data_IF_499929633562
#
_entry.id   IF_499929633562
#
_cell.length_a   1.000
_cell.length_b   1.000
_cell.length_c   1.000
_cell.angle_alpha   90.00
_cell.angle_beta   90.00
_cell.angle_gamma   90.00
#
_symmetry.space_group_name_H-M   'P 1'
#
loop_
_entity.id
_entity.type
_entity.pdbx_description
1 polymer ?
#
# COMPACT_ATOMS: atom_id res chain seq x y z
N UNK A 1 -29.81 24.10 -7.04
CA UNK A 1 -28.34 23.63 -6.81
C UNK A 1 -27.75 22.18 -7.15
N UNK A 2 -26.90 21.88 -8.14
CA UNK A 2 -27.04 20.72 -8.97
C UNK A 2 -25.87 19.69 -8.11
N UNK A 3 -26.11 18.38 -8.45
CA UNK A 3 -25.70 17.69 -7.94
C UNK A 3 -23.73 16.94 -8.16
N UNK A 4 -23.30 18.01 -9.07
CA UNK A 4 -22.13 18.46 -9.31
C UNK A 4 -21.23 19.28 -8.56
N UNK A 5 -21.87 20.05 -7.18
CA UNK A 5 -21.10 20.65 -6.55
C UNK A 5 -20.54 19.40 -4.78
N UNK A 6 -20.72 18.36 -5.39
CA UNK A 6 -20.30 17.44 -4.18
C UNK A 6 -19.04 16.96 -4.47
N UNK A 7 -19.01 16.54 -5.63
CA UNK A 7 -17.88 15.36 -6.17
C UNK A 7 -16.06 16.32 -5.93
N UNK A 8 -15.15 16.03 -4.99
CA UNK A 8 -13.84 16.86 -4.66
C UNK A 8 -13.28 15.36 -5.64
N UNK A 9 -12.57 15.92 -6.67
CA UNK A 9 -11.76 15.01 -8.00
C UNK A 9 -10.48 15.11 -7.40
N UNK A 10 -9.46 16.41 -6.55
CA UNK A 10 -8.20 16.45 -5.89
C UNK A 10 -8.51 15.03 -4.71
N UNK A 11 -9.33 15.27 -3.63
CA UNK A 11 -8.84 14.05 -3.07
C UNK A 11 -9.44 12.06 -3.26
N UNK A 12 -9.97 12.77 -4.66
CA UNK A 12 -10.03 11.03 -5.31
C UNK A 12 -9.07 10.87 -5.96
N UNK A 13 -7.82 11.76 -6.89
CA UNK A 13 -6.45 11.53 -7.11
C UNK A 13 -5.38 10.99 -6.28
N UNK A 14 -6.10 11.98 -4.94
CA UNK A 14 -5.03 11.37 -4.02
C UNK A 14 -5.19 10.35 -2.98
N UNK A 15 -6.22 9.80 -3.40
CA UNK A 15 -6.64 8.27 -3.16
C UNK A 15 -6.18 7.29 -3.57
N UNK A 16 -6.34 7.74 -5.55
CA UNK A 16 -5.17 6.45 -5.93
C UNK A 16 -3.57 6.85 -6.30
N UNK A 17 -3.06 7.87 -5.74
CA UNK A 17 -1.89 8.53 -5.62
C UNK A 17 -1.20 7.57 -4.31
N UNK A 18 -2.10 7.61 -2.86
CA UNK A 18 -1.48 7.21 -2.25
C UNK A 18 -2.05 5.02 -2.23
N UNK A 19 -2.81 4.98 -3.24
CA UNK A 19 -2.95 3.19 -3.31
C UNK A 19 -1.81 2.80 -4.64
N UNK A 20 -0.93 3.47 -5.15
CA UNK A 20 0.19 3.28 -5.76
C UNK A 20 1.27 3.80 -4.90
N UNK A 21 1.66 4.49 -3.99
CA UNK A 21 2.71 4.54 -2.77
C UNK A 21 2.26 3.41 -2.06
N UNK A 22 1.02 2.59 -1.39
CA UNK A 22 1.39 0.90 -0.84
C UNK A 22 1.75 0.54 -1.77
N UNK A 23 1.47 0.47 -2.82
CA UNK A 23 2.20 -1.10 -3.63
C UNK A 23 3.61 -0.35 -3.76
N UNK A 24 3.62 0.60 -4.19
CA UNK A 24 5.81 0.80 -4.07
C UNK A 24 6.29 0.34 -2.69
N UNK A 25 5.71 0.67 -1.64
CA UNK A 25 6.35 0.32 -0.34
C UNK A 25 6.17 -1.14 -0.40
N UNK A 26 5.12 -1.79 -0.69
CA UNK A 26 4.98 -3.25 -0.36
C UNK A 26 6.01 -4.04 -1.67
N UNK A 27 5.99 -3.48 -2.42
CA UNK A 27 7.29 -3.94 -3.37
C UNK A 27 8.81 -3.42 -2.92
N UNK A 28 9.09 -2.39 -2.49
CA UNK A 28 10.65 -2.61 -1.80
C UNK A 28 10.74 -3.70 -0.81
N UNK A 29 9.78 -4.12 -0.09
CA UNK A 29 10.16 -4.85 0.94
C UNK A 29 10.47 -6.41 -0.08
N UNK A 30 8.99 -6.81 -0.93
CA UNK A 30 9.17 -7.89 -1.42
C UNK A 30 10.58 -8.13 -2.17
N UNK A 31 10.77 -6.74 -3.02
CA UNK A 31 12.29 -7.18 -3.98
C UNK A 31 13.29 -6.91 -3.25
N UNK A 32 13.78 -6.90 -1.75
CA UNK A 32 14.85 -7.02 -1.19
C UNK A 32 15.15 -7.91 -0.96
N UNK A 33 16.91 -8.21 -1.79
CA UNK A 33 17.34 -9.24 -1.66
C UNK A 33 17.70 -10.22 -0.49
N UNK A 34 18.22 -9.22 0.61
CA UNK A 34 18.08 -10.00 2.18
C UNK A 34 16.19 -10.44 2.79
N UNK A 35 15.67 -9.93 1.84
CA UNK A 35 14.42 -10.18 2.59
C UNK A 35 13.96 -11.98 1.53
N UNK A 36 14.78 -12.25 0.28
CA UNK A 36 14.53 -12.86 -0.70
C UNK A 36 15.66 -14.46 0.38
N UNK A 37 16.43 -13.71 0.67
CA UNK A 37 17.71 -14.71 1.26
C UNK A 37 17.00 -15.05 2.43
N UNK A 38 16.02 -14.14 2.98
CA UNK A 38 15.27 -14.97 4.75
C UNK A 38 14.28 -15.39 3.95
N UNK A 39 13.71 -15.73 3.12
CA UNK A 39 12.56 -16.97 2.46
C UNK A 39 13.15 -17.99 2.22
N UNK A 40 13.97 -17.93 1.63
CA UNK A 40 15.14 -19.09 0.91
C UNK A 40 16.05 -19.88 2.45
N UNK A 41 16.68 -19.29 3.10
CA UNK A 41 17.63 -19.86 4.15
C UNK A 41 16.78 -19.76 5.43
N UNK A 42 16.00 -19.07 5.95
CA UNK A 42 15.56 -19.02 7.21
C UNK A 42 15.94 -17.92 8.11
N UNK A 43 16.63 -17.20 7.49
CA UNK A 43 17.86 -16.45 7.77
C UNK A 43 17.98 -15.21 7.22
N UNK A 44 18.19 -14.19 8.42
CA UNK A 44 18.39 -12.55 7.56
C UNK A 44 19.75 -12.58 7.26
N UNK A 45 20.34 -11.89 6.54
CA UNK A 45 21.84 -11.51 6.48
C UNK A 45 22.31 -10.74 7.75
N UNK A 46 23.82 -10.76 7.82
CA UNK A 46 24.23 -9.79 9.30
C UNK A 46 24.57 -8.30 8.04
N UNK A 47 23.89 -7.34 8.68
CA UNK A 47 23.77 -5.84 8.63
C UNK A 47 22.31 -5.94 7.07
N UNK A 48 21.42 -6.59 7.23
CA UNK A 48 20.12 -5.84 6.54
C UNK A 48 19.39 -5.16 7.10
N UNK A 49 19.00 -3.78 6.31
CA UNK A 49 18.33 -3.19 6.68
C UNK A 49 16.73 -2.89 7.23
N UNK A 50 16.39 -4.20 8.58
CA UNK A 50 15.49 -4.69 8.69
C UNK A 50 14.47 -3.53 9.40
N UNK A 51 14.94 -2.54 9.55
CA UNK A 51 14.28 -1.55 10.30
C UNK A 51 13.73 -0.41 8.95
N UNK A 52 14.27 -0.31 7.79
CA UNK A 52 13.98 0.28 6.70
C UNK A 52 12.54 -0.50 6.18
N UNK A 53 13.00 -2.15 6.15
CA UNK A 53 11.68 -3.19 5.55
C UNK A 53 10.67 -2.71 6.62
N UNK A 54 10.48 -2.75 8.20
CA UNK A 54 9.43 -3.34 8.98
C UNK A 54 8.81 -1.58 8.58
N UNK A 55 9.73 -0.30 8.59
CA UNK A 55 9.04 1.18 8.26
C UNK A 55 8.21 0.89 6.88
N UNK A 56 8.60 0.32 5.16
CA UNK A 56 8.14 0.07 4.34
C UNK A 56 7.02 -0.58 4.55
N UNK A 57 6.77 -1.43 5.28
CA UNK A 57 5.79 -2.80 5.45
C UNK A 57 4.78 -1.83 5.97
N UNK A 58 4.97 -1.41 7.31
CA UNK A 58 3.68 -0.53 7.72
C UNK A 58 3.17 0.70 7.15
N UNK A 59 4.46 1.59 6.11
CA UNK A 59 4.06 2.85 5.62
C UNK A 59 2.70 2.22 4.64
N UNK A 60 3.32 1.13 3.99
CA UNK A 60 2.40 0.38 2.70
C UNK A 60 0.58 0.35 3.12
N UNK A 61 0.42 0.09 4.33
CA UNK A 61 -0.87 -0.29 5.17
C UNK A 61 -1.58 1.28 5.67
N UNK A 62 -0.72 2.05 5.94
CA UNK A 62 -0.88 3.79 6.41
C UNK A 62 -1.27 3.98 4.42
N UNK A 63 -0.67 4.04 3.94
CA UNK A 63 -0.80 4.32 2.67
C UNK A 63 -1.99 4.14 2.02
N UNK A 64 -2.20 2.59 1.90
CA UNK A 64 -3.16 2.43 1.83
C UNK A 64 -4.86 2.48 2.42
N UNK A 65 -4.82 3.00 3.54
CA UNK A 65 -6.09 3.08 4.79
C UNK A 65 -6.08 5.12 4.03
N UNK A 66 -5.25 5.29 4.07
CA UNK A 66 -4.86 7.23 3.31
C UNK A 66 -5.76 7.46 2.18
N UNK A 67 -5.43 5.76 1.20
CA UNK A 67 -5.90 5.96 0.11
C UNK A 67 -7.85 5.71 0.16
N UNK A 68 -8.25 4.81 1.06
CA UNK A 68 -9.61 4.47 1.59
C UNK A 68 -10.32 5.58 1.80
N UNK A 69 -9.65 6.35 3.00
CA UNK A 69 -10.60 7.80 3.21
C UNK A 69 -10.58 8.78 2.54
N UNK A 70 -9.45 8.98 1.36
CA UNK A 70 -9.72 10.14 0.21
C UNK A 70 -10.50 9.58 -1.14
N UNK A 71 -10.91 8.33 -1.28
CA UNK A 71 -11.40 8.39 -2.43
C UNK A 71 -13.26 8.33 -1.72
N UNK A 72 -13.42 7.86 -0.43
CA UNK A 72 -14.92 7.80 0.34
C UNK A 72 -14.75 9.25 0.62
N UNK A 73 -14.07 9.98 1.21
CA UNK A 73 -14.58 11.55 1.43
C UNK A 73 -14.28 12.29 -0.07
N UNK A 74 -13.71 11.67 -0.82
CA UNK A 74 -13.96 12.31 -2.97
C UNK A 74 -15.19 11.75 -3.18
N UNK A 75 -16.06 11.20 -2.62
CA UNK A 75 -17.08 10.49 -3.21
C UNK A 75 -17.89 10.25 -4.61
N UNK A 76 -16.49 10.33 -5.01
CA UNK A 76 -16.19 9.79 -6.59
C UNK A 76 -16.49 7.71 -6.59
N UNK A 77 -17.84 7.42 -7.75
CA UNK A 77 -17.33 6.24 -7.32
C UNK A 77 -16.71 5.60 -8.18
N UNK A 78 -16.13 6.23 -9.49
CA UNK A 78 -15.06 5.34 -10.44
C UNK A 78 -13.31 5.21 -9.36
N UNK A 79 -12.81 6.34 -8.65
CA UNK A 79 -12.06 6.06 -7.35
C UNK A 79 -12.25 5.03 -6.54
N UNK A 80 -13.73 4.70 -5.61
CA UNK A 80 -13.92 4.19 -5.36
C UNK A 80 -13.51 2.02 -5.32
N UNK A 81 -14.40 2.45 -6.80
CA UNK A 81 -14.16 0.48 -7.50
C UNK A 81 -12.75 0.79 -8.13
N UNK A 82 -11.98 1.15 -8.00
CA UNK A 82 -10.18 1.20 -8.49
C UNK A 82 -9.50 0.85 -7.47
N UNK A 83 -10.07 1.69 -5.80
CA UNK A 83 -9.20 1.30 -4.56
C UNK A 83 -9.37 -0.33 -4.15
N UNK A 84 -10.78 -0.18 -4.32
CA UNK A 84 -11.51 -1.64 -4.22
C UNK A 84 -10.81 -2.77 -5.00
N UNK A 85 -10.94 -2.94 -6.32
CA UNK A 85 -10.38 -3.65 -7.27
C UNK A 85 -9.01 -4.33 -6.84
N UNK A 86 -8.07 -2.91 -6.72
CA UNK A 86 -6.81 -3.12 -5.99
C UNK A 86 -6.71 -3.34 -5.09
N UNK A 87 -7.61 -3.40 -3.70
CA UNK A 87 -7.30 -3.88 -2.32
C UNK A 87 -7.38 -5.07 -1.95
N UNK A 88 -7.63 -6.19 -3.57
CA UNK A 88 -7.53 -7.44 -3.06
C UNK A 88 -6.77 -8.05 -3.30
N UNK A 89 -5.66 -7.42 -4.32
CA UNK A 89 -4.60 -8.03 -4.59
C UNK A 89 -3.27 -7.51 -3.88
N UNK A 90 -3.78 -6.04 -2.77
CA UNK A 90 -2.77 -5.57 -2.08
C UNK A 90 -2.50 -6.70 -0.63
N UNK A 91 -4.04 -6.18 -0.25
CA UNK A 91 -4.13 -7.06 0.54
C UNK A 91 -3.29 -8.58 0.77
N UNK A 92 -3.00 -9.69 -0.29
CA UNK A 92 -2.56 -10.36 -0.19
C UNK A 92 -0.95 -9.89 -0.60
N UNK A 93 -0.78 -9.22 -1.23
CA UNK A 93 0.95 -9.01 -1.06
C UNK A 93 1.63 -8.52 0.58
N UNK A 94 0.36 -7.69 1.21
CA UNK A 94 0.57 -7.29 2.73
C UNK A 94 0.82 -8.05 3.44
N UNK A 95 0.21 -9.50 3.21
CA UNK A 95 0.06 -10.29 3.90
C UNK A 95 1.65 -10.89 3.94
N UNK A 96 2.24 -11.25 2.90
CA UNK A 96 3.90 -11.43 2.71
C UNK A 96 4.88 -10.22 3.40
N UNK A 97 4.64 -9.16 2.77
CA UNK A 97 5.28 -8.03 3.38
C UNK A 97 5.73 -8.14 4.99
N UNK A 98 4.26 -8.44 5.70
CA UNK A 98 4.43 -8.39 6.94
C UNK A 98 5.00 -9.82 7.45
N UNK A 99 5.22 -10.81 6.89
CA UNK A 99 5.74 -11.85 6.86
C UNK A 99 7.33 -11.94 7.12
N UNK A 100 7.34 -11.17 6.03
CA UNK A 100 9.18 -10.53 5.50
C UNK A 100 9.37 -9.92 6.81
N UNK A 101 9.14 -8.71 7.17
CA UNK A 101 9.31 -8.11 8.16
C UNK A 101 9.44 -8.15 9.33
N UNK A 102 8.77 -9.53 9.93
CA UNK A 102 8.82 -10.10 10.86
C UNK A 102 9.45 -11.72 11.00
#
# INVERSE_FOLDING_TARGET
MSRELRRNPALSMIGIVAMVIAYVLAFTVLSDTNMASKFENGVVPPGADVAGVRVAAVGSIVAALGAWVSVVAGRAIIPIVLVLVASAPFALLSLFTLQLAW
#
